data_IF_982951118962
#
_entry.id   IF_982951118962
#
_cell.length_a   1.000
_cell.length_b   1.000
_cell.length_c   1.000
_cell.angle_alpha   90.00
_cell.angle_beta   90.00
_cell.angle_gamma   90.00
#
_symmetry.space_group_name_H-M   'P 1'
#
loop_
_entity.id
_entity.type
_entity.pdbx_description
1 polymer ?
#
# COMPACT_ATOMS: atom_id res chain seq x y z
N UNK A 1 -10.42 1.06 6.18
CA UNK A 1 -11.18 -0.07 6.90
C UNK A 1 -12.21 -1.01 5.69
N UNK A 2 -11.41 -2.12 4.95
CA UNK A 2 -12.33 -3.30 4.10
C UNK A 2 -13.36 -4.06 5.10
N UNK A 3 -14.65 -3.70 4.97
CA UNK A 3 -15.42 -4.61 5.68
C UNK A 3 -15.96 -5.53 4.11
N UNK A 4 -16.06 -7.11 4.35
CA UNK A 4 -16.76 -8.02 3.71
C UNK A 4 -17.95 -8.02 4.11
N UNK A 5 -19.17 -7.45 3.47
CA UNK A 5 -20.60 -8.05 3.87
C UNK A 5 -20.89 -9.44 2.56
N UNK A 6 -21.49 -10.55 3.00
CA UNK A 6 -22.58 -11.11 2.28
C UNK A 6 -23.78 -10.99 2.14
N UNK A 7 -24.34 -11.28 1.36
CA UNK A 7 -25.46 -11.20 1.50
C UNK A 7 -26.21 -12.44 1.08
N UNK A 8 -27.01 -13.28 2.22
CA UNK A 8 -27.81 -13.93 1.38
C UNK A 8 -29.20 -13.39 2.00
N UNK A 9 -29.81 -13.71 0.78
CA UNK A 9 -31.51 -13.17 0.70
C UNK A 9 -32.44 -12.36 1.95
N UNK A 10 -31.53 -12.30 3.16
CA UNK A 10 -32.37 -11.84 4.55
C UNK A 10 -31.64 -11.23 5.11
N UNK A 11 -30.01 -11.62 5.39
CA UNK A 11 -29.17 -10.92 6.32
C UNK A 11 -27.80 -10.55 5.80
N UNK A 12 -27.54 -8.92 5.68
CA UNK A 12 -26.08 -9.23 5.82
C UNK A 12 -25.07 -9.36 6.78
N UNK A 13 -24.43 -10.20 6.63
CA UNK A 13 -23.17 -10.85 7.52
C UNK A 13 -22.21 -9.94 7.35
N UNK A 14 -21.91 -9.29 8.75
CA UNK A 14 -20.10 -9.16 8.61
C UNK A 14 -19.25 -10.33 8.79
N UNK A 15 -19.01 -10.68 7.53
CA UNK A 15 -17.79 -11.69 8.08
C UNK A 15 -16.39 -10.65 7.85
N UNK A 16 -16.33 -10.13 8.47
CA UNK A 16 -14.85 -9.44 8.79
C UNK A 16 -15.09 -8.21 10.57
N UNK A 17 -14.80 -8.57 10.94
CA UNK A 17 -14.72 -7.43 12.39
C UNK A 17 -13.06 -6.72 12.67
N UNK A 18 -12.62 -7.82 12.90
CA UNK A 18 -11.03 -7.66 13.31
C UNK A 18 -9.65 -6.84 12.09
N UNK A 19 -9.13 -6.55 12.70
CA UNK A 19 -8.12 -5.82 12.03
C UNK A 19 -7.13 -6.94 11.59
N UNK A 20 -7.00 -7.10 10.06
CA UNK A 20 -6.80 -7.96 9.32
C UNK A 20 -5.30 -8.47 9.46
N UNK A 21 -4.73 -9.45 9.31
CA UNK A 21 -3.34 -10.33 9.48
C UNK A 21 -2.82 -10.39 8.16
N UNK A 22 -1.60 -9.61 8.09
CA UNK A 22 -0.77 -10.11 6.55
C UNK A 22 0.16 -10.65 6.75
N UNK A 23 0.13 -11.55 5.77
CA UNK A 23 1.38 -12.59 5.68
C UNK A 23 2.29 -12.20 4.31
N UNK A 24 3.41 -12.40 4.14
CA UNK A 24 4.08 -12.45 2.70
C UNK A 24 4.44 -13.97 2.82
N UNK A 25 3.90 -14.52 1.17
CA UNK A 25 4.63 -15.35 0.92
C UNK A 25 5.59 -15.83 0.25
N UNK A 26 6.64 -16.42 -0.06
CA UNK A 26 8.04 -16.37 -0.77
C UNK A 26 7.70 -16.41 -2.52
N UNK A 27 6.27 -16.57 -2.46
CA UNK A 27 6.47 -16.10 -4.12
C UNK A 27 5.93 -14.97 -4.49
N UNK A 28 5.83 -14.33 -3.15
CA UNK A 28 5.89 -12.89 -3.79
C UNK A 28 4.65 -11.93 -3.88
N UNK A 29 3.68 -13.10 -3.10
CA UNK A 29 2.05 -12.79 -2.81
C UNK A 29 1.71 -12.18 -1.57
N UNK A 30 0.92 -11.54 -1.76
CA UNK A 30 0.47 -10.84 0.07
C UNK A 30 -1.16 -11.77 0.03
N UNK A 31 -1.12 -12.36 1.05
CA UNK A 31 -2.57 -12.98 1.81
C UNK A 31 -2.40 -12.39 3.28
N UNK A 32 -3.66 -11.42 3.05
CA UNK A 32 -4.41 -10.58 3.86
C UNK A 32 -5.72 -11.96 4.53
N UNK A 33 -5.79 -12.35 5.50
CA UNK A 33 -6.54 -13.11 6.62
C UNK A 33 -7.34 -11.85 7.36
N UNK A 34 -8.48 -11.90 6.57
CA UNK A 34 -9.63 -11.56 7.91
C UNK A 34 -10.58 -12.56 8.71
N UNK A 35 -10.73 -12.14 9.99
CA UNK A 35 -11.17 -12.82 11.18
C UNK A 35 -12.62 -12.07 11.16
N UNK A 36 -13.93 -13.31 10.95
CA UNK A 36 -15.20 -12.55 10.81
C UNK A 36 -15.40 -13.20 11.91
N UNK A 37 -17.08 -12.84 12.51
CA UNK A 37 -17.86 -13.58 13.54
C UNK A 37 -18.61 -14.53 13.22
N UNK A 38 -18.74 -15.15 14.13
CA UNK A 38 -19.58 -16.89 14.00
C UNK A 38 -21.03 -16.82 13.44
N UNK A 39 -21.22 -17.71 12.93
CA UNK A 39 -22.41 -17.91 11.92
C UNK A 39 -23.34 -17.66 13.21
N UNK A 40 -24.35 -17.40 13.32
CA UNK A 40 -25.69 -17.57 14.17
C UNK A 40 -26.40 -19.01 13.63
N UNK A 41 -25.89 -20.29 14.49
CA UNK A 41 -26.42 -21.60 14.55
C UNK A 41 -27.15 -22.11 15.73
N UNK A 42 -28.26 -22.05 15.57
CA UNK A 42 -29.41 -21.89 16.79
C UNK A 42 -29.39 -23.57 17.36
N UNK A 43 -28.05 -23.78 17.71
CA UNK A 43 -27.34 -24.76 18.90
C UNK A 43 -26.57 -24.39 19.49
N UNK A 44 -26.75 -24.71 20.76
CA UNK A 44 -26.29 -23.86 21.91
C UNK A 44 -24.60 -24.59 22.38
N UNK A 45 -24.38 -25.49 21.39
CA UNK A 45 -22.48 -25.68 21.68
C UNK A 45 -21.98 -25.99 20.51
N UNK A 46 -22.23 -24.87 19.56
CA UNK A 46 -21.49 -25.14 17.82
C UNK A 46 -21.06 -23.73 17.84
N UNK A 47 -19.43 -23.71 17.38
CA UNK A 47 -18.58 -22.72 17.26
C UNK A 47 -18.31 -22.53 16.16
N UNK A 48 -19.18 -22.04 14.97
CA UNK A 48 -18.45 -21.98 13.63
C UNK A 48 -17.66 -20.61 13.64
N UNK A 49 -16.47 -20.74 12.86
CA UNK A 49 -15.42 -19.44 12.82
C UNK A 49 -15.88 -19.16 11.20
N UNK A 50 -15.54 -17.85 10.57
CA UNK A 50 -15.82 -17.73 9.21
C UNK A 50 -14.30 -16.90 9.11
N UNK A 51 -14.02 -16.95 7.96
CA UNK A 51 -12.38 -16.54 7.64
C UNK A 51 -12.30 -16.24 6.22
N UNK A 52 -11.83 -14.74 5.71
CA UNK A 52 -11.75 -14.08 4.12
C UNK A 52 -10.47 -14.18 4.32
N UNK A 53 -9.85 -15.41 3.59
CA UNK A 53 -8.69 -15.03 2.98
C UNK A 53 -8.60 -14.42 1.61
N UNK A 54 -7.79 -12.81 1.54
CA UNK A 54 -7.93 -12.25 0.13
C UNK A 54 -6.27 -12.62 -0.41
N UNK A 55 -5.96 -13.48 -1.70
CA UNK A 55 -4.84 -13.09 -1.67
C UNK A 55 -4.57 -12.41 -2.59
N UNK A 56 -3.33 -11.55 -2.98
CA UNK A 56 -2.94 -10.33 -3.70
C UNK A 56 -1.74 -11.04 -4.60
N UNK A 57 -2.47 -11.00 -6.10
CA UNK A 57 -1.30 -11.71 -6.88
C UNK A 57 -0.75 -9.95 -7.99
N UNK A 58 0.62 -10.09 -8.34
CA UNK A 58 1.05 -8.76 -9.19
C UNK A 58 0.57 -9.11 -10.31
N UNK A 59 -0.15 -8.72 -11.15
CA UNK A 59 -0.71 -8.11 -12.54
C UNK A 59 -0.60 -6.63 -12.92
N UNK A 60 0.47 -6.57 -13.50
CA UNK A 60 1.02 -5.26 -14.33
C UNK A 60 -0.45 -4.69 -15.10
N UNK A 61 -1.03 -5.89 -15.52
CA UNK A 61 -1.97 -5.61 -16.56
C UNK A 61 -3.48 -4.95 -15.95
N UNK A 62 -3.32 -5.64 -14.83
CA UNK A 62 -4.84 -5.02 -14.03
C UNK A 62 -5.21 -4.00 -13.73
N UNK A 63 -4.21 -3.01 -13.74
CA UNK A 63 -4.09 -2.05 -12.77
C UNK A 63 -4.36 -2.17 -11.77
N UNK A 64 -5.37 -0.82 -11.14
CA UNK A 64 -6.28 -1.45 -9.74
C UNK A 64 -6.85 -2.07 -9.79
N UNK A 65 -7.04 -3.13 -10.68
CA UNK A 65 -8.17 -5.00 -10.64
C UNK A 65 -9.40 -4.49 -10.58
N UNK A 66 -9.94 -5.83 -10.21
CA UNK A 66 -11.02 -6.31 -8.97
C UNK A 66 -10.61 -7.51 -8.39
N UNK A 67 -11.26 -7.95 -7.41
CA UNK A 67 -11.11 -9.29 -7.12
C UNK A 67 -11.77 -9.98 -7.70
N UNK A 68 -10.93 -11.79 -8.32
CA UNK A 68 -11.82 -12.44 -9.24
C UNK A 68 -11.92 -13.27 -8.21
N UNK A 69 -12.83 -13.96 -8.75
CA UNK A 69 -13.46 -14.87 -7.52
C UNK A 69 -12.28 -16.29 -8.02
N UNK A 70 -11.39 -16.79 -6.78
CA UNK A 70 -10.80 -18.25 -7.61
C UNK A 70 -11.25 -19.11 -8.55
N UNK A 71 -10.67 -19.31 -9.51
CA UNK A 71 -11.44 -20.32 -10.44
C UNK A 71 -11.34 -21.79 -9.56
N UNK A 72 -10.42 -22.29 -9.22
CA UNK A 72 -10.49 -23.79 -7.85
C UNK A 72 -11.25 -23.76 -6.64
N UNK A 73 -11.95 -22.73 -6.44
CA UNK A 73 -12.91 -22.19 -5.33
C UNK A 73 -14.66 -22.33 -5.50
N UNK A 74 -14.44 -23.34 -4.82
CA UNK A 74 -16.24 -23.64 -4.91
C UNK A 74 -16.79 -23.44 -3.94
N UNK A 75 -17.73 -22.51 -4.45
CA UNK A 75 -18.16 -21.77 -2.93
C UNK A 75 -19.34 -22.46 -2.48
N UNK A 76 -19.31 -22.63 -0.78
CA UNK A 76 -20.74 -23.50 -0.28
C UNK A 76 -21.58 -22.92 -1.06
N UNK A 77 -22.53 -24.02 -1.30
CA UNK A 77 -24.10 -23.14 -1.77
C UNK A 77 -24.96 -21.93 -0.71
N UNK A 78 -24.34 -22.10 0.57
CA UNK A 78 -24.70 -20.86 1.55
C UNK A 78 -23.79 -20.90 2.38
N UNK A 79 -23.52 -19.57 3.11
CA UNK A 79 -22.71 -18.70 3.76
C UNK A 79 -22.62 -19.27 5.30
N UNK A 80 -23.37 -20.28 5.65
CA UNK A 80 -23.41 -20.66 6.41
C UNK A 80 -24.59 -21.93 6.21
N UNK A 81 -24.12 -23.43 6.61
CA UNK A 81 -24.83 -24.47 6.60
C UNK A 81 -26.27 -24.31 8.05
N UNK A 82 -26.96 -24.99 7.11
CA UNK A 82 -28.35 -25.22 8.13
C UNK A 82 -28.49 -26.37 8.10
N UNK A 83 -28.70 -26.50 9.97
CA UNK A 83 -28.86 -27.95 10.14
C UNK A 83 -30.46 -28.53 10.64
N UNK A 84 -30.95 -29.29 10.53
CA UNK A 84 -32.11 -29.90 10.66
C UNK A 84 -31.92 -30.25 11.78
N UNK A 85 -32.99 -30.15 12.60
CA UNK A 85 -33.34 -29.88 14.18
C UNK A 85 -33.15 -31.35 14.60
N UNK A 86 -32.09 -32.03 15.65
CA UNK A 86 -31.73 -33.23 16.38
C UNK A 86 -30.49 -33.32 16.53
N UNK A 87 -29.48 -33.19 16.04
CA UNK A 87 -28.08 -33.26 16.04
C UNK A 87 -27.27 -32.57 17.52
N UNK A 88 -26.90 -33.38 18.05
CA UNK A 88 -26.36 -33.20 19.77
C UNK A 88 -25.07 -33.32 19.67
N UNK A 89 -24.10 -33.27 18.82
CA UNK A 89 -22.77 -33.62 18.74
C UNK A 89 -22.10 -32.39 18.76
N UNK A 90 -21.47 -32.12 19.24
CA UNK A 90 -20.04 -30.93 19.16
C UNK A 90 -19.36 -30.65 18.12
N UNK A 91 -19.48 -30.20 17.08
CA UNK A 91 -19.07 -29.72 15.44
C UNK A 91 -18.53 -28.83 15.86
N UNK A 92 -17.06 -28.64 15.31
CA UNK A 92 -16.22 -27.23 15.10
C UNK A 92 -16.33 -26.62 13.39
N UNK A 93 -16.53 -25.72 12.76
CA UNK A 93 -17.45 -25.67 11.45
C UNK A 93 -15.93 -24.67 11.48
N UNK A 94 -15.57 -24.33 10.00
CA UNK A 94 -14.03 -23.35 9.64
C UNK A 94 -14.55 -23.06 7.78
N UNK A 95 -15.40 -21.91 7.87
CA UNK A 95 -15.70 -21.69 6.70
C UNK A 95 -14.36 -20.93 6.15
N UNK A 96 -13.82 -21.20 5.39
CA UNK A 96 -12.92 -20.04 4.88
C UNK A 96 -13.00 -19.63 3.24
N UNK A 97 -12.99 -17.94 2.84
CA UNK A 97 -13.65 -17.50 1.46
C UNK A 97 -11.65 -17.44 1.32
N UNK A 98 -12.32 -17.51 -0.29
CA UNK A 98 -10.57 -17.55 -0.93
C UNK A 98 -11.17 -16.59 -1.73
N UNK A 99 -10.12 -15.29 -1.76
CA UNK A 99 -10.54 -14.35 -2.80
C UNK A 99 -9.27 -14.15 -3.87
N UNK A 100 -9.08 -14.03 -4.74
CA UNK A 100 -7.95 -13.83 -5.79
C UNK A 100 -7.89 -11.97 -6.45
N UNK A 101 -6.90 -11.35 -5.52
CA UNK A 101 -6.82 -9.68 -5.97
C UNK A 101 -5.23 -9.49 -6.91
N UNK A 102 -5.97 -9.78 -8.26
CA UNK A 102 -4.82 -9.50 -9.58
C UNK A 102 -5.01 -7.62 -9.08
N UNK A 103 -3.63 -6.71 -9.20
CA UNK A 103 -3.60 -5.38 -9.33
C UNK A 103 -1.66 -5.39 -9.10
N UNK A 104 -1.75 -3.90 -9.68
CA UNK A 104 -0.32 -3.32 -9.69
C UNK A 104 -0.05 -3.57 -8.81
N UNK A 105 -0.78 -2.58 -7.89
CA UNK A 105 -0.10 -1.79 -6.44
C UNK A 105 0.55 -2.85 -5.66
N UNK A 106 0.72 -4.28 -5.85
CA UNK A 106 1.36 -5.46 -4.99
C UNK A 106 2.54 -6.14 -5.85
N UNK A 107 2.57 -5.68 -7.02
CA UNK A 107 3.91 -5.72 -7.43
C UNK A 107 5.34 -5.09 -7.05
N UNK A 108 6.03 -5.75 -6.81
CA UNK A 108 7.67 -5.55 -6.42
C UNK A 108 7.70 -4.51 -7.61
N UNK A 109 7.92 -2.99 -7.22
CA UNK A 109 8.54 -2.20 -8.14
C UNK A 109 10.14 -2.23 -7.65
N UNK A 110 11.09 -2.31 -8.90
CA UNK A 110 12.56 -2.33 -9.17
C UNK A 110 12.31 -0.88 -8.65
N UNK A 111 13.90 -0.37 -8.23
CA UNK A 111 14.55 0.45 -7.93
C UNK A 111 14.18 1.95 -9.19
N UNK A 112 13.49 2.93 -8.59
CA UNK A 112 13.05 3.48 -9.93
C UNK A 112 14.21 4.48 -10.52
N UNK A 113 14.13 4.61 -11.78
CA UNK A 113 14.97 4.71 -12.54
C UNK A 113 16.13 6.24 -11.94
N UNK A 114 15.54 7.28 -11.30
CA UNK A 114 15.94 8.49 -10.62
C UNK A 114 17.14 7.81 -9.36
N UNK A 115 16.67 6.64 -8.72
CA UNK A 115 17.65 6.17 -8.06
C UNK A 115 18.83 5.64 -8.69
N UNK A 116 18.60 5.04 -9.67
CA UNK A 116 19.63 4.54 -10.16
C UNK A 116 20.45 5.56 -10.69
N UNK A 117 20.08 6.61 -11.16
CA UNK A 117 20.59 7.70 -11.98
C UNK A 117 21.38 8.57 -10.81
N UNK A 118 20.80 8.52 -9.69
CA UNK A 118 21.68 9.11 -8.10
C UNK A 118 23.09 8.15 -7.88
N UNK A 119 22.75 6.72 -8.14
CA UNK A 119 23.72 5.96 -7.31
C UNK A 119 25.06 6.57 -8.50
N UNK A 120 24.63 6.56 -9.98
CA UNK A 120 26.10 6.47 -10.93
C UNK A 120 26.54 7.86 -11.03
N UNK A 121 25.72 9.23 -10.53
CA UNK A 121 26.02 10.29 -10.78
C UNK A 121 26.94 10.46 -9.54
N UNK A 122 26.74 9.78 -8.38
CA UNK A 122 27.69 10.19 -7.13
C UNK A 122 28.85 9.11 -7.54
N UNK A 123 28.83 8.12 -7.73
CA UNK A 123 30.12 7.24 -7.97
C UNK A 123 30.68 7.74 -9.35
N UNK A 124 30.36 8.28 -10.25
CA UNK A 124 31.27 9.32 -11.07
C UNK A 124 31.98 10.70 -10.32
N UNK A 125 31.37 11.56 -9.41
CA UNK A 125 31.66 12.58 -8.73
C UNK A 125 32.70 12.32 -7.93
N UNK A 126 32.56 11.08 -7.09
CA UNK A 126 33.81 10.92 -6.49
C UNK A 126 34.81 10.32 -7.26
N UNK A 127 34.47 9.50 -8.46
CA UNK A 127 35.81 9.11 -8.74
C UNK A 127 36.60 10.13 -9.91
N UNK A 128 35.69 11.27 -10.12
CA UNK A 128 36.31 12.23 -10.87
C UNK A 128 37.14 13.62 -9.92
N UNK A 129 36.59 13.61 -8.60
CA UNK A 129 37.60 14.31 -7.33
C UNK A 129 38.23 13.45 -6.96
N UNK A 130 38.64 12.12 -6.84
CA UNK A 130 39.60 11.13 -6.36
C UNK A 130 40.89 11.23 -7.46
N UNK A 131 40.56 11.36 -8.43
CA UNK A 131 41.43 11.07 -10.17
C UNK A 131 41.62 12.95 -9.71
N UNK A 132 41.08 13.80 -10.38
CA UNK A 132 41.85 14.97 -9.96
C UNK A 132 42.59 15.59 -8.91
N UNK A 133 41.99 15.23 -7.72
CA UNK A 133 43.17 16.05 -6.65
C UNK A 133 44.35 15.06 -7.20
N UNK A 134 44.60 13.96 -6.85
CA UNK A 134 45.69 13.30 -7.40
C UNK A 134 46.23 13.46 -8.51
N UNK A 135 46.19 14.21 -9.16
CA UNK A 135 46.51 14.64 -10.30
C UNK A 135 47.36 16.38 -10.09
N UNK A 136 46.55 17.03 -9.55
CA UNK A 136 46.49 18.60 -8.96
C UNK A 136 47.75 18.32 -7.95
N UNK A 137 47.59 17.44 -6.97
CA UNK A 137 48.32 17.32 -5.89
C UNK A 137 50.38 17.00 -6.58
N UNK A 138 49.92 15.57 -7.19
CA UNK A 138 50.90 15.12 -7.58
C UNK A 138 51.68 15.49 -8.73
N UNK A 139 51.12 16.26 -9.70
CA UNK A 139 51.69 16.42 -10.84
C UNK A 139 51.61 18.24 -10.95
N UNK A 140 50.52 18.53 -10.27
CA UNK A 140 51.39 20.21 -10.40
C UNK A 140 51.16 20.55 -9.10
N UNK A 141 51.73 20.05 -7.66
CA UNK A 141 52.06 20.42 -6.59
C UNK A 141 50.97 21.67 -5.64
N UNK A 142 49.61 21.61 -6.25
CA UNK A 142 48.36 22.25 -5.67
C UNK A 142 48.13 21.97 -4.20
N UNK A 143 48.05 22.98 -2.95
CA UNK A 143 48.07 22.88 -1.70
C UNK A 143 46.66 23.22 -1.44
N UNK A 144 45.79 22.47 -0.49
CA UNK A 144 44.96 23.12 0.19
C UNK A 144 43.65 23.33 -1.15
N UNK A 145 42.75 24.59 -1.06
CA UNK A 145 41.34 24.39 -1.83
C UNK A 145 42.16 24.26 -3.59
N UNK A 146 43.14 24.55 -3.57
CA UNK A 146 43.20 24.54 -5.52
C UNK A 146 43.52 23.34 -5.80
N UNK A 147 43.60 22.00 -5.08
CA UNK A 147 43.73 20.59 -5.61
C UNK A 147 42.12 20.15 -5.90
N UNK A 148 40.91 20.71 -5.58
CA UNK A 148 39.94 20.77 -6.04
C UNK A 148 39.76 20.70 -7.39
N UNK A 149 39.54 20.06 -8.21
CA UNK A 149 39.56 20.25 -9.67
C UNK A 149 37.90 21.13 -10.05
N UNK A 150 38.50 22.31 -10.73
CA UNK A 150 37.09 23.41 -11.05
C UNK A 150 36.39 24.01 -9.77
N UNK A 151 36.82 23.88 -8.53
CA UNK A 151 36.22 24.21 -7.38
C UNK A 151 35.13 25.44 -7.79
N UNK A 152 34.86 26.25 -8.62
CA UNK A 152 34.17 27.28 -8.40
C UNK A 152 32.58 26.58 -9.38
N UNK A 153 33.01 25.42 -9.61
CA UNK A 153 31.78 24.73 -10.51
C UNK A 153 31.10 24.15 -9.58
N UNK A 154 32.07 23.40 -8.34
CA UNK A 154 31.68 22.88 -7.39
C UNK A 154 30.63 23.53 -6.13
N UNK A 155 31.21 24.89 -6.45
CA UNK A 155 30.83 25.79 -4.99
C UNK A 155 29.55 26.28 -5.69
N UNK A 156 29.38 26.89 -6.72
CA UNK A 156 27.42 26.55 -7.43
C UNK A 156 27.13 25.49 -7.48
N UNK A 157 27.35 24.17 -7.61
CA UNK A 157 26.50 23.68 -8.02
C UNK A 157 25.66 22.84 -6.62
N UNK A 158 26.69 23.26 -5.64
CA UNK A 158 26.34 23.05 -3.74
C UNK A 158 25.12 23.57 -3.77
N UNK A 159 25.21 25.34 -3.95
CA UNK A 159 24.03 25.96 -3.81
C UNK A 159 22.71 25.66 -4.89
N UNK A 160 23.32 25.25 -5.95
CA UNK A 160 22.13 24.79 -6.69
C UNK A 160 21.12 22.85 -6.30
N UNK A 161 22.14 22.45 -5.90
CA UNK A 161 21.64 20.84 -5.30
C UNK A 161 20.05 21.65 -3.83
N UNK A 162 21.27 22.55 -2.48
CA UNK A 162 20.07 23.05 -1.79
C UNK A 162 19.31 23.63 -2.38
N UNK A 163 19.22 24.42 -3.49
CA UNK A 163 17.91 25.12 -4.05
C UNK A 163 16.76 23.94 -4.46
N UNK A 164 17.21 22.79 -5.25
CA UNK A 164 16.25 21.63 -5.73
C UNK A 164 15.84 20.86 -4.38
N UNK A 165 16.70 20.83 -3.41
CA UNK A 165 15.84 20.45 -2.13
C UNK A 165 14.40 21.25 -1.63
N UNK A 166 14.77 22.79 -1.93
CA UNK A 166 13.88 23.49 -0.90
C UNK A 166 12.38 23.75 -2.02
N UNK A 167 12.86 23.45 -2.89
CA UNK A 167 11.56 23.62 -4.08
C UNK A 167 10.86 22.09 -3.87
N UNK A 168 11.73 21.13 -4.11
CA UNK A 168 10.92 19.69 -3.81
C UNK A 168 10.49 19.56 -2.58
N UNK A 169 10.62 19.83 -1.24
CA UNK A 169 10.33 19.83 -0.21
C UNK A 169 9.22 20.88 0.45
N UNK A 170 9.67 22.00 -0.47
CA UNK A 170 8.06 23.10 -0.24
C UNK A 170 6.98 22.14 -0.65
N UNK A 171 6.11 21.87 -0.04
CA UNK A 171 4.84 21.60 -0.19
C UNK A 171 4.05 22.70 -0.92
N UNK A 172 3.64 22.81 -2.18
CA UNK A 172 2.70 22.97 -2.52
C UNK A 172 1.23 23.26 -1.52
N UNK A 173 1.57 24.53 -0.84
CA UNK A 173 0.62 24.82 0.01
C UNK A 173 -0.55 25.16 -0.74
N UNK A 174 -1.79 23.95 -1.27
CA UNK A 174 -3.01 24.69 -1.29
C UNK A 174 -3.22 26.00 -0.55
N UNK A 175 -3.14 27.39 -1.14
CA UNK A 175 -3.63 27.80 0.12
C UNK A 175 -5.44 27.76 -1.03
N UNK A 176 -5.80 27.17 0.31
CA UNK A 176 -7.48 27.02 0.80
C UNK A 176 -7.92 28.80 0.70
N UNK A 177 -8.53 28.89 -0.65
CA UNK A 177 -9.23 30.08 -0.73
C UNK A 177 -10.38 30.42 0.08
N UNK A 178 -10.31 30.72 0.99
CA UNK A 178 -11.78 30.56 2.11
C UNK A 178 -12.62 31.50 1.50
N UNK A 179 -13.67 30.59 -0.01
CA UNK A 179 -14.52 31.33 0.00
C UNK A 179 -15.81 31.33 1.43
N UNK A 180 -15.74 32.55 0.92
CA UNK A 180 -17.28 32.66 2.10
C UNK A 180 -18.24 32.14 2.19
N UNK A 181 -18.78 32.04 3.28
CA UNK A 181 -20.44 31.20 2.98
C UNK A 181 -21.34 32.30 3.13
N UNK A 182 -21.97 32.65 1.76
CA UNK A 182 -23.18 33.57 1.46
C UNK A 182 -24.03 33.00 2.30
N UNK A 183 -24.31 33.16 3.86
CA UNK A 183 -25.15 32.66 4.10
C UNK A 183 -26.79 33.80 3.64
N UNK A 184 -27.02 33.47 2.97
CA UNK A 184 -28.41 33.47 2.43
C UNK A 184 -29.37 33.86 3.26
N UNK A 185 -29.54 34.49 4.02
CA UNK A 185 -30.75 34.75 5.08
C UNK A 185 -32.13 34.61 4.36
N UNK A 186 -32.78 33.38 4.52
CA UNK A 186 -34.58 33.12 4.36
C UNK A 186 -34.77 33.03 5.30
N UNK A 187 -34.93 33.94 5.82
CA UNK A 187 -36.52 33.55 6.76
C UNK A 187 -37.58 32.72 6.57
N UNK A 188 -38.76 31.94 7.06
CA UNK A 188 -39.45 31.77 7.12
C UNK A 188 -40.17 31.79 7.87
N UNK A 189 -41.13 32.67 8.19
CA UNK A 189 -42.31 32.82 8.87
C UNK A 189 -42.76 31.92 8.95
N UNK A 190 -43.14 31.32 10.45
CA UNK A 190 -44.64 30.46 11.03
C UNK A 190 -45.51 30.89 11.54
N UNK A 191 -46.48 31.17 10.39
CA UNK A 191 -48.28 31.44 10.92
C UNK A 191 -48.49 29.91 11.79
#
# INVERSE_FOLDING_TARGET
KAYGCGEDANVALKVAADAPTVSYKADGSIVQTYHGNSCPVNVASTTSQTYVSVNYVCDKKAGNGAPAKDPAYVWPARMCPSYANGDTSTHHYTTTYNLIWATDAVCAEGMPWGGWFLIILSVVIVFYLAVGIWYKGAVQGAVGVEMIPNFPIWENLWELVVDGFRFTLQKCGIKTSARAPVLGLVSYNAL
#
